data_IF_480398785077
#
_entry.id   IF_480398785077
#
_cell.length_a   1.000
_cell.length_b   1.000
_cell.length_c   1.000
_cell.angle_alpha   90.00
_cell.angle_beta   90.00
_cell.angle_gamma   90.00
#
_symmetry.space_group_name_H-M   'P 1'
#
loop_
_entity.id
_entity.type
_entity.pdbx_description
1 polymer ?
#
# COMPACT_ATOMS: atom_id res chain seq x y z
N UNK A 1 -6.05 9.39 -37.23
CA UNK A 1 -5.18 8.36 -36.03
C UNK A 1 -3.94 8.71 -35.20
N UNK A 2 -4.18 8.95 -34.09
CA UNK A 2 -3.95 9.09 -33.11
C UNK A 2 -2.06 8.27 -33.17
N UNK A 3 -1.27 9.45 -32.26
CA UNK A 3 0.14 9.18 -31.65
C UNK A 3 1.02 10.44 -32.49
N UNK A 4 2.42 11.23 -31.85
CA UNK A 4 1.61 11.28 -30.03
C UNK A 4 2.49 12.64 -29.69
N UNK A 5 1.67 13.66 -29.01
CA UNK A 5 1.73 14.60 -28.39
C UNK A 5 2.41 14.62 -27.05
N UNK A 6 3.86 14.55 -26.99
CA UNK A 6 4.83 14.69 -26.10
C UNK A 6 4.63 15.80 -25.27
N UNK A 7 3.86 16.77 -25.25
CA UNK A 7 3.62 18.30 -24.67
C UNK A 7 3.34 18.27 -23.16
N UNK A 8 4.02 18.03 -22.34
CA UNK A 8 4.40 18.15 -20.95
C UNK A 8 4.60 19.66 -20.87
N UNK A 9 3.29 20.45 -20.91
CA UNK A 9 3.26 21.88 -20.79
C UNK A 9 3.32 22.00 -18.65
N UNK A 10 4.90 22.46 -18.99
CA UNK A 10 5.08 22.87 -17.58
C UNK A 10 4.42 24.36 -17.45
N UNK A 11 3.22 24.86 -16.87
CA UNK A 11 2.64 25.95 -16.39
C UNK A 11 3.53 25.50 -14.82
N UNK A 12 4.54 26.87 -14.28
CA UNK A 12 4.50 27.03 -13.07
C UNK A 12 3.59 27.76 -12.38
N UNK A 13 3.31 27.05 -11.04
CA UNK A 13 2.45 27.71 -9.97
C UNK A 13 3.25 26.92 -8.41
N UNK A 14 3.71 27.88 -8.01
CA UNK A 14 4.25 27.83 -6.44
C UNK A 14 4.81 26.70 -5.63
N UNK A 15 6.07 26.66 -5.68
CA UNK A 15 6.69 25.76 -4.74
C UNK A 15 6.26 25.48 -3.14
N UNK A 16 5.26 25.43 -2.72
CA UNK A 16 5.11 25.24 -1.45
C UNK A 16 4.12 24.36 -0.89
N UNK A 17 2.97 23.62 -2.14
CA UNK A 17 2.29 22.64 -2.13
C UNK A 17 2.73 21.48 -2.65
N UNK A 18 3.52 21.16 -3.91
CA UNK A 18 3.96 20.31 -4.15
C UNK A 18 4.64 19.36 -3.94
N UNK A 19 4.83 19.23 -2.51
CA UNK A 19 5.42 18.37 -1.03
C UNK A 19 3.80 17.74 -0.51
N UNK A 20 3.09 18.30 -0.46
CA UNK A 20 1.64 18.28 0.30
C UNK A 20 0.66 17.05 -0.56
N UNK A 21 1.27 16.55 -1.27
CA UNK A 21 0.74 16.21 -2.86
C UNK A 21 0.82 15.06 -2.78
N UNK A 22 1.27 13.49 -2.03
CA UNK A 22 1.39 12.17 -2.46
C UNK A 22 1.02 11.05 -1.37
N UNK A 23 -0.13 11.62 -0.60
CA UNK A 23 -0.35 10.76 0.29
C UNK A 23 -1.47 9.46 -0.17
N UNK A 24 -0.77 8.12 0.24
CA UNK A 24 -1.03 7.13 -0.46
C UNK A 24 -2.22 6.81 0.54
N UNK A 25 -3.70 7.35 -0.52
CA UNK A 25 -4.76 7.38 0.01
C UNK A 25 -5.80 5.89 0.24
N UNK A 26 -6.69 5.54 0.58
CA UNK A 26 -7.24 4.60 0.52
C UNK A 26 -7.34 3.66 -0.87
N UNK A 27 -8.23 4.48 -1.37
CA UNK A 27 -8.69 4.52 -3.18
C UNK A 27 -7.13 4.51 -3.90
N UNK A 28 -6.10 5.04 -3.88
CA UNK A 28 -5.01 4.59 -4.29
C UNK A 28 -4.75 2.86 -4.12
N UNK A 29 -4.45 2.91 -2.91
CA UNK A 29 -4.06 1.72 -2.09
C UNK A 29 -4.60 0.65 -2.96
N UNK A 30 -6.27 1.04 -2.79
CA UNK A 30 -6.77 -0.34 -2.95
C UNK A 30 -6.72 -0.81 -4.86
N UNK A 31 -6.57 0.40 -5.56
CA UNK A 31 -5.98 0.63 -6.67
C UNK A 31 -4.71 -0.53 -7.06
N UNK A 32 -3.52 0.10 -6.21
CA UNK A 32 -2.79 -0.94 -6.50
C UNK A 32 -2.85 -2.21 -6.16
N UNK A 33 -3.68 -2.95 -4.98
CA UNK A 33 -4.10 -3.89 -4.79
C UNK A 33 -4.55 -4.70 -5.88
N UNK A 34 -5.79 -3.97 -6.19
CA UNK A 34 -6.77 -5.17 -8.01
C UNK A 34 -5.82 -4.97 -8.83
N UNK A 35 -4.34 -4.01 -9.25
CA UNK A 35 -3.54 -3.99 -10.65
C UNK A 35 -2.71 -5.11 -9.82
N UNK A 36 -1.80 -5.32 -8.84
CA UNK A 36 -1.06 -6.07 -8.48
C UNK A 36 -1.36 -7.14 -8.48
N UNK A 37 -2.62 -8.02 -7.84
CA UNK A 37 -3.37 -9.40 -7.69
C UNK A 37 -3.61 -9.85 -9.12
N UNK A 38 -3.75 -8.75 -10.32
CA UNK A 38 -3.50 -9.15 -11.30
C UNK A 38 -2.86 -9.48 -12.35
N UNK A 39 -1.39 -9.51 -11.57
CA UNK A 39 0.04 -9.76 -11.69
C UNK A 39 0.42 -10.95 -11.29
N UNK A 40 0.08 -11.29 -9.91
CA UNK A 40 0.59 -12.24 -9.30
C UNK A 40 -0.43 -12.80 -8.18
N UNK A 41 -0.73 -14.03 -8.35
CA UNK A 41 -1.47 -15.15 -7.85
C UNK A 41 -1.44 -15.08 -6.24
N UNK A 42 -1.71 -13.88 -5.68
CA UNK A 42 -1.78 -13.89 -3.94
C UNK A 42 -2.40 -13.00 -3.67
N UNK A 43 -2.82 -12.94 -2.08
CA UNK A 43 -3.52 -11.57 -1.60
C UNK A 43 -2.40 -10.70 -1.33
N UNK A 44 -2.84 -9.39 -1.63
CA UNK A 44 -1.64 -8.12 -1.21
C UNK A 44 -2.40 -7.15 0.05
N UNK A 45 -1.80 -6.80 0.36
CA UNK A 45 -2.22 -5.75 1.80
C UNK A 45 -1.51 -4.90 1.87
N UNK A 46 -1.66 -3.08 1.62
CA UNK A 46 -1.03 -1.90 1.78
C UNK A 46 -1.45 -1.36 2.97
N UNK A 47 -0.64 -1.02 3.79
CA UNK A 47 -0.54 -0.45 5.02
C UNK A 47 -0.18 0.74 5.62
N UNK A 48 -1.05 1.44 6.34
CA UNK A 48 -0.60 3.03 6.44
C UNK A 48 0.79 2.67 7.70
N UNK A 49 1.19 3.97 8.20
CA UNK A 49 2.61 4.02 9.21
C UNK A 49 2.16 3.53 10.15
N UNK A 50 0.88 3.36 11.01
CA UNK A 50 -0.17 3.07 12.18
C UNK A 50 -0.41 1.18 11.66
N UNK A 51 0.59 0.75 10.91
CA UNK A 51 -0.11 -1.01 10.18
C UNK A 51 -1.77 -1.04 10.12
N UNK A 52 -2.50 -0.52 9.96
CA UNK A 52 -3.92 0.06 9.42
C UNK A 52 -4.01 -0.53 7.53
N UNK A 53 -4.47 -1.85 7.51
CA UNK A 53 -4.73 -1.91 6.09
C UNK A 53 -5.65 -0.94 5.46
N UNK A 54 -5.00 -0.36 4.60
CA UNK A 54 -5.67 0.72 3.65
C UNK A 54 -5.88 0.07 2.38
N UNK A 55 -5.73 -0.78 1.95
CA UNK A 55 -6.12 -1.94 0.51
C UNK A 55 -5.73 -3.19 1.01
N UNK A 56 -6.65 -3.98 0.10
CA UNK A 56 -6.43 -5.38 0.48
C UNK A 56 -7.28 -6.03 -0.63
N UNK A 57 -6.33 -7.61 -0.77
CA UNK A 57 -7.55 -8.42 -1.47
C UNK A 57 -8.61 -9.01 -1.52
N UNK A 58 -8.51 -9.37 0.10
CA UNK A 58 -9.94 -8.91 0.98
C UNK A 58 -10.00 -8.22 1.72
N UNK A 59 -11.33 -7.70 1.27
CA UNK A 59 -11.41 -6.43 1.43
C UNK A 59 -12.08 -6.69 2.83
N UNK A 60 -12.57 -7.26 3.92
CA UNK A 60 -12.85 -7.78 5.15
C UNK A 60 -11.82 -7.10 6.09
N UNK A 61 -10.87 -7.31 5.49
CA UNK A 61 -9.14 -6.52 6.44
C UNK A 61 -9.48 -5.33 6.15
N UNK A 62 -10.17 -4.66 4.93
CA UNK A 62 -9.87 -2.90 5.23
C UNK A 62 -10.18 -2.40 6.79
N UNK A 63 -9.11 -1.75 7.13
CA UNK A 63 -9.33 -1.15 8.32
C UNK A 63 -8.63 -1.84 9.69
N UNK A 64 -8.24 -3.25 9.53
CA UNK A 64 -7.75 -3.91 10.85
C UNK A 64 -6.33 -3.09 10.77
N UNK A 65 -5.89 -3.56 12.32
CA UNK A 65 -4.43 -3.76 12.35
C UNK A 65 -3.41 -4.70 12.19
N UNK A 66 -2.34 -4.43 11.38
CA UNK A 66 -1.85 -5.77 11.36
C UNK A 66 -0.58 -5.93 12.30
N UNK A 67 -0.65 -6.48 12.85
CA UNK A 67 1.48 -6.35 14.08
C UNK A 67 2.32 -6.43 13.53
N UNK A 68 2.37 -7.01 11.91
CA UNK A 68 3.34 -7.64 11.36
C UNK A 68 4.00 -6.24 11.00
N UNK A 69 2.95 -4.88 10.53
CA UNK A 69 3.94 -3.98 9.87
C UNK A 69 4.25 -2.96 10.85
N UNK A 70 3.88 -3.06 12.46
CA UNK A 70 4.35 -2.69 13.48
C UNK A 70 6.02 -3.12 13.82
N UNK A 71 6.19 -4.56 12.96
CA UNK A 71 7.32 -5.16 13.27
C UNK A 71 8.59 -4.50 12.53
N UNK A 72 8.41 -3.86 11.28
CA UNK A 72 9.41 -3.27 10.39
C UNK A 72 9.46 -1.63 10.32
N UNK A 73 8.69 -1.10 11.00
CA UNK A 73 9.10 0.03 10.77
C UNK A 73 10.06 0.73 11.77
N UNK A 74 10.82 0.15 12.32
CA UNK A 74 12.44 0.05 12.65
C UNK A 74 13.34 0.30 11.22
N UNK A 75 12.44 -0.01 10.18
CA UNK A 75 13.60 0.17 8.90
C UNK A 75 14.24 -1.19 8.92
N UNK A 76 13.92 -2.10 9.44
CA UNK A 76 14.80 -3.95 9.45
C UNK A 76 13.56 -4.69 8.53
N UNK A 77 14.27 -5.72 7.95
CA UNK A 77 13.60 -6.65 7.31
C UNK A 77 13.25 -7.99 8.23
N UNK A 78 12.11 -8.04 8.42
CA UNK A 78 11.53 -8.82 9.34
C UNK A 78 11.42 -10.32 8.49
N UNK A 79 11.24 -11.38 8.82
CA UNK A 79 10.36 -12.36 8.32
C UNK A 79 9.82 -12.93 9.16
N UNK A 80 8.56 -13.19 8.71
CA UNK A 80 7.11 -13.85 9.58
C UNK A 80 6.70 -15.21 9.13
N UNK A 81 7.29 -16.23 10.08
CA UNK A 81 7.09 -17.81 9.91
C UNK A 81 5.38 -17.57 10.81
N UNK A 82 5.02 -18.99 10.68
CA UNK A 82 3.83 -19.26 11.17
C UNK A 82 4.46 -19.68 12.87
N UNK A 83 5.33 -19.68 13.50
CA UNK A 83 5.18 -19.34 15.03
C UNK A 83 5.34 -18.09 15.11
N UNK A 84 5.82 -17.01 14.31
CA UNK A 84 5.56 -15.76 15.08
C UNK A 84 4.18 -15.17 14.80
N UNK A 85 3.74 -15.83 13.47
CA UNK A 85 2.41 -14.82 13.10
C UNK A 85 1.01 -15.37 13.76
N UNK A 86 1.36 -16.30 14.93
CA UNK A 86 0.67 -16.77 15.70
C UNK A 86 0.56 -16.26 16.75
N UNK A 87 1.58 -15.44 17.30
CA UNK A 87 1.42 -14.21 18.50
C UNK A 87 1.07 -12.74 18.14
N UNK A 88 0.69 -12.51 16.46
CA UNK A 88 0.75 -10.89 15.85
C UNK A 88 -1.03 -10.82 15.34
N UNK A 89 -1.66 -10.44 15.87
CA UNK A 89 -2.88 -9.93 15.65
C UNK A 89 -2.92 -9.50 14.12
N UNK A 90 -3.94 -9.70 13.13
CA UNK A 90 -4.43 -9.76 11.95
C UNK A 90 -3.08 -10.07 10.94
N UNK A 91 -1.89 -11.01 11.45
CA UNK A 91 -1.47 -11.84 10.55
C UNK A 91 -1.89 -13.06 10.11
N UNK A 92 -2.31 -13.43 8.99
CA UNK A 92 -2.84 -14.61 7.95
C UNK A 92 -2.13 -14.74 6.70
N UNK A 93 -2.16 -15.50 6.45
CA UNK A 93 -1.79 -16.53 5.33
C UNK A 93 -2.88 -16.53 4.42
N UNK A 94 -3.23 -15.85 3.57
CA UNK A 94 -4.11 -15.80 2.67
C UNK A 94 -3.83 -15.88 0.92
#
# INVERSE_FOLDING_TARGET
MQRDDDSFMLVPSKGEDYMAGWHLDTKMAQDIVARTMRIIDTNINVMDARGRIIGSGDRERIGELHEGALLVLPGRVVDIDDAVARHLHGVRRD
#
